data_IF_003573109966
#
_entry.id   IF_003573109966
#
_cell.length_a   1.000
_cell.length_b   1.000
_cell.length_c   1.000
_cell.angle_alpha   90.00
_cell.angle_beta   90.00
_cell.angle_gamma   90.00
#
_symmetry.space_group_name_H-M   'P 1'
#
loop_
_entity.id
_entity.type
_entity.pdbx_description
1 polymer ?
#
# COMPACT_ATOMS: atom_id res chain seq x y z
N UNK A 1 3.61 9.65 13.37
CA UNK A 1 4.26 8.93 14.65
C UNK A 1 4.11 7.24 14.45
N UNK A 2 4.79 6.78 15.11
CA UNK A 2 5.17 5.56 14.90
C UNK A 2 4.24 4.83 15.24
N UNK A 3 3.38 4.75 16.41
CA UNK A 3 2.34 4.05 16.87
C UNK A 3 1.17 3.95 15.74
N UNK A 4 0.67 5.32 15.35
CA UNK A 4 -0.40 5.05 14.70
C UNK A 4 -0.26 4.04 12.99
N UNK A 5 0.89 4.15 12.44
CA UNK A 5 1.57 2.90 11.46
C UNK A 5 1.29 1.84 12.18
N UNK A 6 1.75 1.39 13.30
CA UNK A 6 1.58 0.15 14.14
C UNK A 6 -0.15 -0.12 14.56
N UNK A 7 -1.02 0.54 14.53
CA UNK A 7 -2.31 0.75 14.57
C UNK A 7 -2.80 0.74 13.44
N UNK A 8 -2.79 1.24 12.46
CA UNK A 8 -2.95 1.10 11.02
C UNK A 8 -3.13 -0.33 10.49
N UNK A 9 -1.49 -0.98 10.79
CA UNK A 9 -1.44 -2.20 10.67
C UNK A 9 -2.57 -3.34 11.02
N UNK A 10 -2.76 -3.19 12.42
CA UNK A 10 -3.70 -3.79 13.15
C UNK A 10 -4.85 -3.86 12.41
N UNK A 11 -5.28 -2.46 12.22
CA UNK A 11 -6.68 -2.32 11.46
C UNK A 11 -6.77 -3.24 9.75
N UNK A 12 -5.66 -2.70 9.35
CA UNK A 12 -5.36 -3.88 8.02
C UNK A 12 -5.55 -5.61 7.63
N UNK A 13 -4.81 -5.79 9.01
CA UNK A 13 -4.97 -7.04 9.51
C UNK A 13 -6.03 -7.60 9.31
N UNK A 14 -7.02 -6.61 10.43
CA UNK A 14 -8.24 -7.43 10.83
C UNK A 14 -8.93 -7.67 9.40
N UNK A 15 -9.09 -6.20 8.22
CA UNK A 15 -9.65 -6.28 7.67
C UNK A 15 -9.43 -7.53 6.40
N UNK A 16 -8.58 -8.01 6.45
CA UNK A 16 -7.88 -9.04 5.76
C UNK A 16 -8.23 -10.42 5.93
N UNK A 17 -8.93 -10.31 7.01
CA UNK A 17 -9.27 -11.86 7.67
C UNK A 17 -10.76 -11.71 7.22
N UNK A 18 -10.91 -10.52 6.91
CA UNK A 18 -12.82 -10.58 6.49
C UNK A 18 -13.02 -10.42 4.86
N UNK A 19 -11.80 -10.17 4.14
CA UNK A 19 -11.39 -9.85 2.92
C UNK A 19 -9.78 -9.74 2.56
N UNK A 20 -9.73 -10.70 2.37
CA UNK A 20 -8.17 -11.57 1.89
C UNK A 20 -7.47 -10.56 0.79
N UNK A 21 -8.13 -11.02 -0.52
CA UNK A 21 -8.37 -9.85 -1.42
C UNK A 21 -8.59 -9.02 -1.78
N UNK A 22 -8.82 -7.96 -0.74
CA UNK A 22 -8.69 -6.20 -0.24
C UNK A 22 -7.61 -5.57 -0.98
N UNK A 23 -7.75 -5.69 -2.56
CA UNK A 23 -6.68 -4.66 -2.69
C UNK A 23 -6.05 -2.89 -2.84
N UNK A 24 -6.97 -2.68 -1.75
CA UNK A 24 -6.64 -1.90 -1.18
C UNK A 24 -5.86 -1.70 -0.14
N UNK A 25 -6.54 -2.64 1.03
CA UNK A 25 -6.23 -2.95 2.80
C UNK A 25 -4.27 -3.45 2.14
N UNK A 26 -4.11 -4.39 1.22
CA UNK A 26 -2.60 -4.76 0.84
C UNK A 26 -1.71 -3.30 0.19
N UNK A 27 -2.62 -2.57 -0.13
CA UNK A 27 -1.59 -1.23 -1.24
C UNK A 27 -1.12 -0.26 0.52
N UNK A 28 -2.85 -0.64 1.36
CA UNK A 28 -2.82 0.63 2.18
C UNK A 28 -1.43 -0.08 3.31
N UNK A 29 -0.95 -1.47 3.79
CA UNK A 29 -0.14 -2.10 4.12
C UNK A 29 1.57 -1.93 3.77
N UNK A 30 1.17 -2.02 2.52
CA UNK A 30 2.13 -1.78 1.71
C UNK A 30 3.20 -0.51 2.05
N UNK A 31 2.31 0.50 1.99
CA UNK A 31 2.58 2.37 2.12
C UNK A 31 3.31 2.09 3.67
N UNK A 32 2.55 2.08 4.44
CA UNK A 32 2.57 1.78 5.69
C UNK A 32 3.62 1.23 6.30
N UNK A 33 4.06 0.13 5.89
CA UNK A 33 5.63 -0.86 5.77
C UNK A 33 6.83 0.12 5.48
N UNK A 34 6.49 0.81 4.24
CA UNK A 34 7.76 1.42 3.44
C UNK A 34 7.87 2.44 4.91
N UNK A 35 6.68 3.07 4.98
CA UNK A 35 7.07 4.45 6.24
C UNK A 35 7.89 3.92 7.42
N UNK A 36 7.36 2.87 8.35
CA UNK A 36 8.30 2.00 9.23
C UNK A 36 9.55 1.63 9.04
N UNK A 37 9.56 1.88 7.64
CA UNK A 37 11.65 1.23 7.33
C UNK A 37 11.37 -0.30 6.82
N UNK A 38 10.41 -1.21 6.80
CA UNK A 38 10.15 -2.49 6.62
C UNK A 38 9.82 -2.94 5.38
N UNK A 39 10.93 -2.77 4.45
CA UNK A 39 10.97 -3.05 3.52
C UNK A 39 10.37 -4.17 2.79
N UNK A 40 10.87 -5.11 3.36
CA UNK A 40 10.27 -6.58 2.87
C UNK A 40 8.92 -6.94 3.27
N UNK A 41 8.57 -6.86 4.67
CA UNK A 41 6.81 -6.81 4.60
C UNK A 41 6.21 -5.84 3.71
N UNK A 42 6.90 -4.79 3.16
CA UNK A 42 5.85 -4.31 2.21
C UNK A 42 6.00 -4.71 0.86
N UNK A 43 7.43 -5.10 0.65
CA UNK A 43 7.27 -6.00 -0.48
C UNK A 43 6.65 -7.59 -1.23
N UNK A 44 6.14 -8.10 0.16
CA UNK A 44 5.51 -8.93 0.46
C UNK A 44 3.79 -8.58 -0.03
N UNK A 45 3.67 -7.52 0.48
CA UNK A 45 2.42 -6.95 0.38
C UNK A 45 2.33 -6.46 -1.62
N UNK A 46 3.30 -5.84 -1.66
CA UNK A 46 3.28 -5.86 -3.00
C UNK A 46 2.72 -7.10 -3.81
N UNK A 47 3.93 -7.96 -3.29
CA UNK A 47 3.58 -8.88 -3.95
C UNK A 47 1.74 -9.42 -4.41
N UNK A 48 1.13 -9.42 -3.17
CA UNK A 48 -0.24 -9.92 -3.20
C UNK A 48 -1.13 -8.75 -3.79
N UNK A 49 -0.46 -8.06 -4.06
CA UNK A 49 -1.24 -6.88 -5.12
C UNK A 49 -1.44 -7.26 -6.07
N UNK A 50 -0.16 -7.66 -6.66
CA UNK A 50 0.17 -8.10 -8.09
C UNK A 50 -0.33 -9.84 -8.30
N UNK A 51 -0.34 -10.65 -7.24
CA UNK A 51 -1.26 -11.47 -7.47
C UNK A 51 -2.60 -11.45 -7.51
N UNK A 52 -3.68 -10.35 -6.92
CA UNK A 52 -4.95 -10.17 -7.25
C UNK A 52 -5.16 -9.49 -8.68
N UNK A 53 -4.03 -8.49 -9.08
CA UNK A 53 -4.39 -7.43 -9.93
C UNK A 53 -2.82 -7.56 -10.52
N UNK A 54 -2.36 -8.71 -11.38
CA UNK A 54 -1.67 -8.96 -12.10
C UNK A 54 -1.04 -7.51 -13.37
N UNK A 55 -2.05 -6.95 -13.85
CA UNK A 55 -1.71 -5.55 -14.42
C UNK A 55 -1.80 -4.29 -13.98
N UNK A 56 -1.69 -4.46 -12.66
CA UNK A 56 -1.47 -3.50 -11.28
C UNK A 56 -0.45 -2.13 -12.22
N UNK A 57 -1.14 -1.23 -12.19
CA UNK A 57 0.16 0.28 -13.05
C UNK A 57 -0.07 1.42 -11.89
N UNK A 58 0.85 1.75 -11.24
CA UNK A 58 1.32 3.17 -10.49
C UNK A 58 0.23 4.62 -11.26
N UNK A 59 0.84 3.90 -12.25
CA UNK A 59 0.58 5.47 -13.47
C UNK A 59 -0.94 5.37 -12.78
N UNK A 60 -1.45 4.33 -13.48
CA UNK A 60 -3.67 4.56 -13.69
C UNK A 60 -3.36 4.42 -11.85
N UNK A 61 -3.14 3.68 -11.00
CA UNK A 61 -3.58 4.08 -9.90
C UNK A 61 -3.33 5.97 -9.30
N UNK A 62 -2.58 6.38 -9.43
CA UNK A 62 -2.09 7.31 -9.51
C UNK A 62 -3.39 8.54 -10.07
N UNK A 63 -4.21 7.78 -11.27
CA UNK A 63 -5.19 9.42 -12.03
C UNK A 63 -6.04 8.70 -11.19
N UNK A 64 -6.31 7.29 -10.63
CA UNK A 64 -7.74 6.97 -9.91
C UNK A 64 -7.84 7.76 -8.01
N UNK A 65 -6.73 8.07 -7.96
CA UNK A 65 -6.79 9.02 -6.30
C UNK A 65 -7.70 10.03 -6.12
N UNK A 66 -8.80 10.11 -5.42
CA UNK A 66 -9.61 11.08 -5.20
C UNK A 66 -8.75 12.31 -4.33
N UNK A 67 -7.53 12.21 -4.34
CA UNK A 67 -6.48 13.14 -3.80
C UNK A 67 -6.38 14.63 -4.43
N UNK A 68 -6.32 15.70 -3.46
CA UNK A 68 -6.41 17.32 -3.86
C UNK A 68 -4.67 17.61 -3.94
N UNK A 69 -3.69 16.90 -2.95
CA UNK A 69 -2.49 17.75 -2.32
C UNK A 69 -1.82 16.74 -3.64
N UNK A 70 -0.76 17.02 -4.50
CA UNK A 70 -0.37 16.56 -5.20
C UNK A 70 1.25 15.89 -4.34
N UNK A 71 1.23 16.14 -3.59
CA UNK A 71 2.53 16.49 -2.82
C UNK A 71 2.75 14.50 -2.35
N UNK A 72 1.16 14.52 -1.58
CA UNK A 72 0.07 13.38 -1.14
C UNK A 72 0.65 12.07 -1.75
N UNK A 73 0.15 12.14 -2.94
CA UNK A 73 0.28 11.69 -4.43
C UNK A 73 0.97 11.45 -4.20
N UNK A 74 2.32 11.94 -4.83
CA UNK A 74 3.94 11.63 -5.20
C UNK A 74 4.24 10.67 -3.86
N UNK A 75 4.09 11.17 -2.80
CA UNK A 75 4.95 10.35 -1.50
C UNK A 75 3.80 8.76 -1.78
N UNK A 76 2.42 8.70 -1.91
CA UNK A 76 2.34 7.39 -2.34
C UNK A 76 2.36 6.30 -3.13
N UNK A 77 2.55 7.42 -3.97
CA UNK A 77 3.22 6.59 -5.39
C UNK A 77 4.86 5.91 -5.30
N UNK A 78 5.98 6.80 -4.51
CA UNK A 78 6.93 6.60 -3.79
C UNK A 78 7.07 5.61 -3.45
N UNK A 79 6.25 5.33 -1.94
CA UNK A 79 6.55 4.38 -1.51
C UNK A 79 6.16 3.08 -1.67
N UNK A 80 4.58 2.92 -2.77
CA UNK A 80 4.68 1.76 -3.84
C UNK A 80 5.35 1.23 -4.92
N UNK A 81 5.96 2.33 -5.27
CA UNK A 81 7.35 2.03 -6.23
C UNK A 81 8.60 1.38 -5.41
N UNK A 82 9.26 1.85 -4.12
CA UNK A 82 9.81 1.46 -3.22
C UNK A 82 9.50 -0.02 -2.72
N UNK A 83 8.03 -0.43 -2.68
CA UNK A 83 7.69 -1.88 -2.23
C UNK A 83 7.92 -2.55 -3.36
N UNK A 84 7.84 -2.21 -4.71
CA UNK A 84 8.44 -2.93 -5.84
C UNK A 84 7.38 -3.09 -7.05
N UNK A 85 5.93 -2.03 -6.49
CA UNK A 85 5.62 -1.93 -7.88
C UNK A 85 5.95 -0.90 -8.71
N UNK A 86 5.37 -1.01 -9.91
CA UNK A 86 5.60 0.05 -11.18
C UNK A 86 4.09 0.33 -11.58
#
# INVERSE_FOLDING_TARGET
MVGRYEEAIVEYKKALKLEPNDLFTHLGLAITYIKLGREKEAQAEAAEVLRIHPKFSLEHYAKTLPLKDQSVVDDTIACLRKAGLK
#
